data_IF_536484285459
#
_entry.id   IF_536484285459
#
_cell.length_a   1.000
_cell.length_b   1.000
_cell.length_c   1.000
_cell.angle_alpha   90.00
_cell.angle_beta   90.00
_cell.angle_gamma   90.00
#
_symmetry.space_group_name_H-M   'P 1'
#
loop_
_entity.id
_entity.type
_entity.pdbx_description
1 polymer ?
#
# COMPACT_ATOMS: atom_id res chain seq x y z
N UNK A 1 15.21 -16.06 17.81
CA UNK A 1 14.04 -16.24 17.75
C UNK A 1 13.72 -17.33 18.73
N UNK A 2 13.34 -16.73 19.38
CA UNK A 2 12.73 -17.14 21.05
C UNK A 2 11.49 -18.19 20.76
N UNK A 3 11.43 -19.16 21.45
CA UNK A 3 10.10 -20.57 21.07
C UNK A 3 9.02 -19.88 21.20
N UNK A 4 8.47 -19.09 21.97
CA UNK A 4 7.24 -18.66 22.06
C UNK A 4 6.97 -17.57 20.61
N UNK A 5 8.07 -16.90 20.14
CA UNK A 5 8.03 -16.29 18.36
C UNK A 5 7.64 -17.35 17.76
N UNK A 6 8.46 -18.34 17.28
CA UNK A 6 8.11 -19.80 16.67
C UNK A 6 7.29 -20.32 16.42
N UNK A 7 6.33 -20.27 18.24
CA UNK A 7 5.17 -21.13 18.50
C UNK A 7 4.02 -20.18 17.43
N UNK A 8 3.74 -18.46 18.11
CA UNK A 8 2.90 -17.51 17.32
C UNK A 8 3.39 -17.52 15.74
N UNK A 9 4.33 -17.59 15.48
CA UNK A 9 4.77 -17.76 13.48
C UNK A 9 3.67 -18.65 12.83
N UNK A 10 3.97 -19.91 13.84
CA UNK A 10 3.88 -20.79 13.36
C UNK A 10 2.23 -21.27 13.44
N UNK A 11 1.47 -20.76 14.18
CA UNK A 11 -0.24 -20.53 14.41
C UNK A 11 -0.58 -19.67 13.79
N UNK A 12 0.00 -18.40 13.19
CA UNK A 12 -0.34 -17.49 11.80
C UNK A 12 -0.65 -18.41 10.22
N UNK A 13 0.81 -19.63 10.16
CA UNK A 13 0.57 -19.75 9.10
C UNK A 13 -0.26 -21.23 9.02
N UNK A 14 -0.74 -21.90 9.97
CA UNK A 14 -1.70 -22.83 10.34
C UNK A 14 -3.21 -22.38 10.91
N UNK A 15 -3.20 -22.44 11.60
CA UNK A 15 -4.62 -22.38 12.35
C UNK A 15 -5.55 -21.45 12.17
N UNK A 16 -4.66 -20.36 11.97
CA UNK A 16 -5.15 -18.79 11.77
C UNK A 16 -5.85 -18.73 10.36
N UNK A 17 -4.88 -19.01 9.33
CA UNK A 17 -6.20 -18.93 8.07
C UNK A 17 -7.18 -19.83 7.75
N UNK A 18 -7.21 -21.16 8.45
CA UNK A 18 -7.98 -22.04 8.67
C UNK A 18 -9.27 -21.82 9.49
N UNK A 19 -9.01 -20.95 10.51
CA UNK A 19 -10.39 -19.99 11.21
C UNK A 19 -10.95 -18.97 10.47
N UNK A 20 -10.11 -18.07 9.71
CA UNK A 20 -10.69 -17.11 9.29
C UNK A 20 -11.35 -17.69 8.30
N UNK A 21 -10.72 -18.79 7.52
CA UNK A 21 -11.18 -19.41 5.82
C UNK A 21 -12.83 -20.03 6.32
N UNK A 22 -12.81 -20.45 7.64
CA UNK A 22 -14.51 -21.28 7.86
C UNK A 22 -15.39 -19.95 8.08
N UNK A 23 -14.95 -19.10 9.03
CA UNK A 23 -15.66 -17.62 8.81
C UNK A 23 -16.08 -16.72 7.36
N UNK A 24 -14.68 -16.89 6.83
CA UNK A 24 -15.34 -16.16 5.19
C UNK A 24 -16.43 -17.40 4.60
N UNK A 25 -16.34 -18.41 4.73
CA UNK A 25 -17.28 -19.43 4.29
C UNK A 25 -19.05 -18.91 4.47
N UNK A 26 -18.86 -19.00 5.76
CA UNK A 26 -20.23 -18.50 7.03
C UNK A 26 -20.66 -17.36 5.95
N UNK A 27 -19.87 -16.66 6.30
CA UNK A 27 -20.60 -15.62 5.58
C UNK A 27 -20.64 -15.13 4.36
N UNK A 28 -20.57 -15.73 3.61
CA UNK A 28 -20.34 -16.06 2.03
C UNK A 28 -21.64 -16.50 1.91
N UNK A 29 -22.27 -17.18 2.61
CA UNK A 29 -23.18 -18.39 2.57
C UNK A 29 -24.51 -17.44 2.32
N UNK A 30 -24.77 -16.21 3.53
CA UNK A 30 -25.70 -15.33 3.21
C UNK A 30 -26.39 -14.44 2.18
N UNK A 31 -26.89 -13.75 2.16
CA UNK A 31 -27.71 -12.87 1.16
C UNK A 31 -26.62 -11.69 1.51
N UNK A 32 -26.84 -11.55 2.99
CA UNK A 32 -25.85 -9.99 3.31
C UNK A 32 -24.45 -10.70 3.69
N UNK A 33 -23.59 -10.62 2.44
CA UNK A 33 -22.47 -11.13 2.81
C UNK A 33 -21.21 -10.16 3.83
N UNK A 34 -21.98 -8.85 4.02
CA UNK A 34 -21.26 -7.77 4.91
C UNK A 34 -21.34 -7.68 6.22
N UNK A 35 -22.69 -8.89 6.62
CA UNK A 35 -22.67 -8.50 7.79
C UNK A 35 -21.82 -9.98 8.48
N UNK A 36 -21.80 -9.83 9.31
CA UNK A 36 -20.51 -10.29 10.73
C UNK A 36 -21.44 -10.95 12.00
N UNK A 37 -22.03 -10.11 12.97
CA UNK A 37 -23.15 -10.03 13.92
C UNK A 37 -23.78 -11.89 14.31
N UNK A 38 -23.80 -12.18 15.16
CA UNK A 38 -24.39 -13.54 15.22
C UNK A 38 -24.03 -14.91 14.49
N UNK A 39 -22.71 -14.57 13.95
CA UNK A 39 -22.59 -15.87 13.18
C UNK A 39 -20.48 -16.33 13.57
N UNK A 40 -20.50 -17.27 13.26
CA UNK A 40 -19.22 -18.29 14.21
C UNK A 40 -18.65 -17.68 14.86
N UNK A 41 -19.55 -17.34 15.94
CA UNK A 41 -19.20 -16.70 17.55
C UNK A 41 -18.28 -17.80 17.98
N UNK A 42 -18.58 -19.25 18.11
CA UNK A 42 -17.17 -20.04 18.46
C UNK A 42 -15.78 -20.06 17.73
N UNK A 43 -16.03 -20.18 16.46
CA UNK A 43 -14.82 -19.58 15.80
C UNK A 43 -14.03 -17.95 15.80
N UNK A 44 -15.24 -16.97 16.23
CA UNK A 44 -14.63 -15.89 16.71
C UNK A 44 -13.72 -16.15 18.10
N UNK A 45 -14.45 -16.52 18.78
CA UNK A 45 -13.73 -16.95 20.09
C UNK A 45 -12.36 -17.75 20.61
N UNK A 46 -12.38 -18.71 19.46
CA UNK A 46 -11.39 -19.55 19.19
C UNK A 46 -10.18 -18.65 18.76
N UNK A 47 -10.54 -18.03 18.00
CA UNK A 47 -9.45 -17.16 17.31
C UNK A 47 -9.08 -16.12 18.55
N UNK A 48 -9.81 -15.38 19.00
CA UNK A 48 -9.71 -14.16 19.89
C UNK A 48 -8.48 -14.87 21.10
N UNK A 49 -8.83 -16.16 21.83
CA UNK A 49 -8.60 -16.88 22.92
C UNK A 49 -7.35 -17.88 22.59
N UNK A 50 -7.29 -18.16 21.07
CA UNK A 50 -6.18 -18.89 20.58
C UNK A 50 -4.89 -17.62 20.81
N UNK A 51 -4.56 -16.37 20.02
CA UNK A 51 -3.94 -15.25 19.86
C UNK A 51 -3.88 -14.79 20.86
N UNK A 52 -4.48 -14.67 21.62
CA UNK A 52 -4.63 -13.70 23.10
C UNK A 52 -3.43 -14.89 24.17
N UNK A 53 -3.88 -15.76 24.01
CA UNK A 53 -2.87 -16.66 24.92
C UNK A 53 -1.50 -16.85 24.73
N UNK A 54 -1.38 -17.05 22.67
CA UNK A 54 0.05 -16.92 22.44
C UNK A 54 0.62 -15.28 22.75
N UNK A 55 0.04 -14.38 22.21
CA UNK A 55 0.57 -12.71 22.75
C UNK A 55 0.79 -12.56 23.91
N UNK A 56 0.49 -13.32 24.90
CA UNK A 56 0.46 -13.27 26.66
C UNK A 56 1.95 -13.91 26.81
N UNK A 57 1.88 -14.80 26.51
CA UNK A 57 3.63 -15.85 26.33
C UNK A 57 4.59 -14.56 26.00
N UNK A 58 4.58 -13.77 24.79
CA UNK A 58 5.43 -13.19 24.14
C UNK A 58 5.67 -11.65 25.31
N UNK A 59 4.48 -11.47 25.79
CA UNK A 59 4.53 -10.02 26.42
C UNK A 59 5.17 -10.31 27.59
N UNK A 60 5.31 -11.48 28.19
CA UNK A 60 6.10 -11.63 29.14
C UNK A 60 7.69 -11.59 29.16
N UNK A 61 8.10 -12.32 27.97
CA UNK A 61 9.78 -12.61 26.94
C UNK A 61 9.88 -10.98 27.20
N UNK A 62 8.93 -9.74 27.21
CA UNK A 62 9.97 -8.66 27.69
C UNK A 62 10.41 -8.58 26.07
N UNK A 63 11.35 -7.39 26.30
CA UNK A 63 12.09 -6.87 24.97
C UNK A 63 13.14 -7.88 24.96
N UNK A 64 13.61 -8.40 23.72
CA UNK A 64 14.71 -9.76 23.54
C UNK A 64 15.50 -9.15 22.41
N UNK A 65 15.73 -8.09 21.96
CA UNK A 65 16.23 -7.37 20.92
C UNK A 65 16.97 -8.39 19.78
N UNK A 66 16.53 -8.77 18.82
CA UNK A 66 16.49 -9.83 17.96
C UNK A 66 16.90 -9.38 16.71
N UNK A 67 17.02 -8.19 16.85
CA UNK A 67 17.17 -7.67 15.20
C UNK A 67 15.90 -6.73 14.52
N UNK A 68 16.09 -5.44 13.91
CA UNK A 68 14.95 -5.34 13.02
C UNK A 68 13.45 -6.32 12.22
N UNK A 69 14.43 -7.40 11.74
CA UNK A 69 13.56 -8.15 10.93
C UNK A 69 12.81 -9.24 11.70
N UNK A 70 13.54 -9.41 13.01
CA UNK A 70 12.46 -10.49 13.79
C UNK A 70 11.77 -9.56 14.67
N UNK A 71 11.75 -8.45 14.97
CA UNK A 71 10.94 -7.57 15.59
C UNK A 71 9.80 -7.23 14.84
N UNK A 72 10.11 -6.77 13.33
CA UNK A 72 8.99 -6.52 12.20
C UNK A 72 8.20 -7.76 11.38
N UNK A 73 8.94 -8.71 11.83
CA UNK A 73 8.08 -10.15 11.46
C UNK A 73 7.04 -10.36 12.49
N UNK A 74 7.37 -10.11 13.64
CA UNK A 74 6.23 -10.45 14.89
C UNK A 74 5.62 -9.25 15.05
N UNK A 75 6.04 -8.13 14.94
CA UNK A 75 4.55 -7.08 14.67
C UNK A 75 3.93 -7.69 13.57
N UNK A 76 3.98 -8.14 12.51
CA UNK A 76 3.06 -8.10 11.34
C UNK A 76 1.99 -9.81 11.85
N UNK A 77 3.12 -10.56 12.68
CA UNK A 77 1.94 -11.80 13.55
C UNK A 77 0.75 -11.16 13.95
N UNK A 78 1.45 -9.96 15.38
CA UNK A 78 0.56 -8.76 15.62
C UNK A 78 -0.84 -8.67 14.93
N UNK A 79 -0.09 -7.57 14.41
CA UNK A 79 -1.06 -6.85 13.22
C UNK A 79 -2.07 -8.09 12.53
N UNK A 80 -1.69 -9.05 11.99
CA UNK A 80 -2.49 -9.78 11.26
C UNK A 80 -3.76 -10.17 11.92
N UNK A 81 -3.05 -10.48 13.23
CA UNK A 81 -4.07 -11.18 14.08
C UNK A 81 -5.13 -10.00 14.66
N UNK A 82 -4.48 -8.72 14.83
CA UNK A 82 -5.52 -7.70 15.43
C UNK A 82 -6.65 -7.02 14.18
N UNK A 83 -6.21 -6.96 12.92
CA UNK A 83 -6.94 -6.93 11.66
C UNK A 83 -7.35 -8.17 11.25
N UNK A 84 -7.58 -9.49 11.94
CA UNK A 84 -8.46 -10.51 11.60
C UNK A 84 -9.83 -10.04 13.11
N UNK A 85 -9.31 -9.64 13.92
CA UNK A 85 -9.84 -9.55 14.68
C UNK A 85 -10.97 -8.03 14.43
N UNK A 86 -10.34 -7.14 14.26
CA UNK A 86 -11.17 -6.32 13.52
C UNK A 86 -12.31 -6.52 12.14
N UNK A 87 -11.79 -7.63 11.51
CA UNK A 87 -12.62 -8.28 10.16
C UNK A 87 -13.67 -8.59 10.67
N UNK A 88 -13.45 -9.57 12.25
CA UNK A 88 -14.66 -10.08 12.47
C UNK A 88 -15.66 -9.57 13.55
N UNK A 89 -15.00 -8.19 13.26
CA UNK A 89 -16.01 -7.23 14.57
C UNK A 89 -15.42 -7.82 15.92
N UNK A 90 -14.67 -8.61 16.51
CA UNK A 90 -14.51 -9.11 17.65
C UNK A 90 -13.75 -7.59 18.50
N UNK A 91 -13.72 -6.86 17.65
CA UNK A 91 -13.04 -5.41 18.08
C UNK A 91 -13.15 -4.39 16.58
N UNK A 92 -14.08 -2.79 17.32
CA UNK A 92 -15.20 -2.01 16.43
C UNK A 92 -14.29 -0.70 16.92
N UNK A 93 -13.64 0.13 16.44
CA UNK A 93 -13.08 1.50 16.60
C UNK A 93 -14.23 2.52 16.94
N UNK A 94 -15.42 2.32 16.48
CA UNK A 94 -16.87 3.42 16.62
C UNK A 94 -17.32 2.45 17.76
N UNK A 95 -17.12 1.28 18.66
CA UNK A 95 -18.05 1.02 19.23
C UNK A 95 -17.03 1.64 20.73
N UNK A 96 -15.34 1.03 20.96
CA UNK A 96 -14.22 1.17 21.64
C UNK A 96 -13.99 2.50 22.15
N UNK A 97 -13.84 3.10 22.49
CA UNK A 97 -12.68 4.24 23.43
C UNK A 97 -11.43 3.62 23.52
N UNK A 98 -10.83 2.89 24.02
CA UNK A 98 -10.12 2.20 23.76
C UNK A 98 -10.08 0.72 23.04
N UNK A 99 -9.03 0.27 22.66
CA UNK A 99 -8.99 -1.48 21.78
C UNK A 99 -9.33 -2.34 23.07
N UNK A 100 -9.82 -3.36 22.84
CA UNK A 100 -10.18 -4.48 23.77
C UNK A 100 -9.25 -5.44 23.53
N UNK A 101 -8.33 -5.30 22.91
CA UNK A 101 -7.44 -6.24 22.68
C UNK A 101 -5.68 -5.81 23.62
N UNK A 102 -5.40 -5.78 24.88
CA UNK A 102 -4.80 -4.81 25.42
C UNK A 102 -3.79 -5.14 25.15
N UNK A 103 -3.41 -6.60 25.24
CA UNK A 103 -1.79 -7.11 25.27
C UNK A 103 -1.65 -7.37 23.90
N UNK A 104 -2.21 -7.49 23.15
CA UNK A 104 -1.45 -7.03 21.57
C UNK A 104 -1.34 -5.65 21.26
N UNK A 105 -2.56 -4.59 21.89
CA UNK A 105 -1.96 -3.26 21.48
C UNK A 105 -0.40 -3.10 22.53
N UNK A 106 -0.45 -3.56 23.44
CA UNK A 106 0.78 -3.16 24.51
C UNK A 106 1.65 -3.76 23.85
N UNK A 107 2.18 -5.02 23.06
CA UNK A 107 2.92 -5.49 22.23
C UNK A 107 3.62 -4.62 20.77
N UNK A 108 2.07 -4.53 20.14
CA UNK A 108 2.39 -3.61 18.76
C UNK A 108 2.92 -2.25 19.00
N UNK A 109 2.26 -1.67 20.09
CA UNK A 109 3.25 0.01 20.55
C UNK A 109 4.71 -0.56 20.62
N UNK A 110 4.99 -1.10 21.53
CA UNK A 110 6.17 -0.98 21.99
C UNK A 110 7.25 -1.45 20.92
N UNK A 111 6.76 -2.79 19.90
CA UNK A 111 7.37 -3.23 18.75
C UNK A 111 7.57 -1.90 17.61
N UNK A 112 6.51 -1.25 17.44
CA UNK A 112 6.32 -0.11 16.13
C UNK A 112 6.79 1.02 16.62
N UNK A 113 6.97 1.58 18.05
CA UNK A 113 8.12 2.76 18.26
C UNK A 113 9.58 2.17 18.77
N UNK A 114 9.48 1.08 18.73
CA UNK A 114 11.13 0.48 18.96
C UNK A 114 11.90 0.37 17.39
N UNK A 115 10.88 0.06 16.48
CA UNK A 115 11.85 -0.07 15.43
C UNK A 115 10.90 1.38 14.02
N UNK A 116 10.59 2.10 14.75
CA UNK A 116 9.69 2.92 13.66
C UNK A 116 8.80 2.92 12.53
N UNK A 117 7.93 2.18 13.09
CA UNK A 117 6.69 1.88 12.24
C UNK A 117 5.43 2.02 12.98
N UNK A 118 4.53 1.46 11.74
CA UNK A 118 2.89 1.98 12.48
C UNK A 118 3.17 0.56 13.55
N UNK A 119 2.10 1.07 14.74
CA UNK A 119 1.88 -0.94 15.53
C UNK A 119 0.94 -1.32 15.12
N UNK A 120 0.80 -1.83 13.41
CA UNK A 120 -0.24 -2.54 13.26
C UNK A 120 0.23 -3.35 12.01
N UNK A 121 -0.56 -4.35 11.32
CA UNK A 121 -0.27 -4.93 10.25
C UNK A 121 0.06 -3.71 8.90
N UNK A 122 1.01 -3.95 8.49
CA UNK A 122 1.41 -3.19 7.17
C UNK A 122 1.83 -3.76 5.81
N UNK A 123 1.40 -3.12 4.72
CA UNK A 123 1.64 -3.46 3.30
C UNK A 123 2.91 -4.66 3.46
N UNK A 124 4.01 -4.58 3.59
CA UNK A 124 5.31 -4.89 3.45
C UNK A 124 5.18 -6.52 3.80
N UNK A 125 4.19 -6.47 4.95
CA UNK A 125 4.27 -7.68 5.66
C UNK A 125 3.52 -8.89 5.26
N UNK A 126 2.77 -8.98 4.08
CA UNK A 126 1.66 -9.62 3.67
C UNK A 126 2.39 -9.59 1.80
N UNK A 127 3.26 -8.55 1.70
CA UNK A 127 4.29 -8.43 0.63
C UNK A 127 5.59 -8.61 0.39
N UNK A 128 6.16 -7.77 -0.10
CA UNK A 128 7.72 -7.52 0.09
C UNK A 128 8.82 -8.07 1.04
N UNK A 129 8.03 -8.05 2.52
CA UNK A 129 8.69 -9.33 3.78
C UNK A 129 7.94 -10.09 4.28
N UNK A 130 7.37 -10.65 3.78
CA UNK A 130 6.18 -11.99 3.68
C UNK A 130 7.45 -13.31 3.48
N UNK A 131 8.12 -14.08 4.30
CA UNK A 131 8.66 -15.31 4.25
C UNK A 131 7.50 -16.59 4.07
N UNK A 132 8.11 -16.61 2.98
CA UNK A 132 7.47 -18.01 2.26
C UNK A 132 8.81 -19.23 3.08
N UNK A 133 7.80 -20.14 3.80
CA UNK A 133 8.29 -21.77 4.21
C UNK A 133 7.43 -22.74 3.08
N UNK A 134 8.30 -23.32 3.04
CA UNK A 134 8.29 -24.64 1.87
C UNK A 134 7.10 -23.93 0.92
N UNK A 135 7.10 -22.67 -0.04
CA UNK A 135 6.21 -22.51 -0.83
C UNK A 135 4.80 -21.32 -0.35
N UNK A 136 5.16 -21.52 0.89
CA UNK A 136 3.76 -21.70 1.56
C UNK A 136 3.95 -19.32 2.62
N UNK A 137 3.68 -18.51 2.08
CA UNK A 137 3.34 -17.28 3.03
C UNK A 137 2.91 -16.90 3.51
N UNK A 138 2.72 -15.68 4.71
CA UNK A 138 1.47 -15.55 5.64
C UNK A 138 0.25 -15.18 4.35
N UNK A 139 -1.13 -15.43 5.32
CA UNK A 139 -2.05 -15.01 4.49
C UNK A 139 -3.18 -15.15 5.66
N UNK A 140 -4.32 -14.14 5.44
CA UNK A 140 -5.63 -14.24 6.52
C UNK A 140 -6.36 -15.35 5.78
N UNK A 141 -6.18 -16.00 4.64
CA UNK A 141 -7.02 -16.87 4.83
C UNK A 141 -6.48 -17.76 3.83
N UNK A 142 -7.01 -19.12 2.96
CA UNK A 142 -6.47 -19.68 1.86
C UNK A 142 -7.27 -19.74 0.98
N UNK A 143 -7.91 -18.30 0.66
CA UNK A 143 -8.92 -18.28 -0.58
C UNK A 143 -7.83 -17.54 -1.85
N UNK A 144 -8.09 -18.57 -2.82
CA UNK A 144 -7.59 -17.78 -3.98
C UNK A 144 -7.46 -16.39 -4.61
N UNK A 145 -8.50 -15.66 -3.93
CA UNK A 145 -8.20 -14.24 -4.50
C UNK A 145 -7.77 -13.78 -3.56
N UNK A 146 -7.36 -13.84 -2.23
CA UNK A 146 -6.45 -13.17 -1.72
C UNK A 146 -4.85 -13.44 -2.13
N UNK A 147 -4.53 -14.58 -2.28
CA UNK A 147 -3.06 -15.19 -3.13
C UNK A 147 -3.20 -14.37 -4.16
N UNK A 148 -4.01 -14.09 -5.10
CA UNK A 148 -3.67 -13.41 -6.66
C UNK A 148 -3.59 -11.47 -5.90
N UNK A 149 -3.86 -11.16 -4.82
CA UNK A 149 -4.32 -9.68 -4.62
C UNK A 149 -2.82 -9.57 -3.97
N UNK A 150 -2.33 -10.73 -3.48
CA UNK A 150 -1.34 -10.65 -2.54
C UNK A 150 0.17 -10.39 -3.53
N UNK A 151 -0.14 -11.64 -4.28
CA UNK A 151 1.21 -11.19 -5.32
C UNK A 151 0.97 -10.57 -6.14
N UNK A 152 0.11 -10.08 -7.04
CA UNK A 152 0.18 -9.50 -8.01
C UNK A 152 0.43 -7.48 -7.03
N UNK A 153 -0.15 -7.45 -6.20
CA UNK A 153 0.47 -6.16 -5.43
C UNK A 153 1.92 -6.07 -5.01
N UNK A 154 2.70 -7.58 -5.26
CA UNK A 154 4.38 -8.03 -4.49
C UNK A 154 4.51 -7.10 -5.88
N UNK A 155 4.45 -7.89 -7.07
CA UNK A 155 4.73 -7.59 -7.94
C UNK A 155 4.92 -6.43 -8.52
N UNK A 156 3.71 -6.04 -8.51
CA UNK A 156 3.24 -4.34 -8.95
C UNK A 156 4.49 -3.57 -7.59
N UNK A 157 4.83 -3.62 -6.63
CA UNK A 157 5.40 -2.74 -5.07
C UNK A 157 6.70 -3.03 -6.28
N UNK A 158 7.35 -4.47 -5.93
CA UNK A 158 8.92 -4.57 -7.11
C UNK A 158 8.95 -3.73 -8.35
N UNK A 159 8.03 -3.70 -9.13
CA UNK A 159 8.10 -3.08 -10.78
C UNK A 159 8.33 -1.92 -10.19
N UNK A 160 7.51 -0.72 -9.34
CA UNK A 160 7.50 0.36 -8.69
C UNK A 160 9.09 0.75 -8.54
N UNK A 161 9.68 -0.13 -7.22
CA UNK A 161 11.18 0.03 -6.60
C UNK A 161 12.18 -0.29 -7.79
N UNK A 162 11.82 -0.75 -8.62
CA UNK A 162 12.49 -1.26 -9.92
C UNK A 162 12.56 0.58 -10.35
N UNK A 163 11.75 1.39 -11.10
CA UNK A 163 11.63 2.17 -11.84
C UNK A 163 12.09 3.32 -10.75
N UNK A 164 11.83 3.78 -9.57
CA UNK A 164 12.51 4.52 -8.80
C UNK A 164 13.97 4.54 -8.49
N UNK A 165 14.43 3.52 -8.65
CA UNK A 165 15.85 3.13 -8.07
C UNK A 165 16.55 3.37 -9.25
N UNK A 166 16.02 3.05 -10.93
CA UNK A 166 16.57 4.19 -11.72
C UNK A 166 17.28 5.33 -11.67
N UNK A 167 15.56 5.71 -11.89
CA UNK A 167 15.43 7.42 -11.45
C UNK A 167 16.44 7.73 -10.32
N UNK A 168 16.77 7.46 -9.25
CA UNK A 168 17.19 7.72 -8.32
C UNK A 168 19.31 8.04 -9.00
N UNK A 169 19.63 6.94 -9.64
CA UNK A 169 20.50 6.95 -9.89
C UNK A 169 20.53 7.78 -11.38
N UNK A 170 19.92 8.47 -11.91
CA UNK A 170 19.41 10.02 -12.37
C UNK A 170 20.57 11.20 -12.35
N UNK A 171 20.03 11.08 -10.63
CA UNK A 171 20.30 12.78 -10.11
C UNK A 171 21.77 13.27 -10.17
N UNK A 172 22.86 11.91 -9.41
CA UNK A 172 24.06 12.27 -9.55
C UNK A 172 24.89 12.30 -11.29
N UNK A 173 23.94 11.96 -12.09
CA UNK A 173 24.58 11.96 -13.38
C UNK A 173 24.50 13.25 -14.32
N UNK A 174 22.98 13.56 -13.82
CA UNK A 174 22.20 14.31 -14.57
C UNK A 174 21.44 13.97 -15.91
N UNK A 175 20.40 15.13 -16.29
CA UNK A 175 19.69 14.52 -17.63
C UNK A 175 20.17 14.76 -19.03
N UNK A 176 21.48 15.55 -18.80
CA UNK A 176 22.59 15.75 -20.27
C UNK A 176 23.30 14.20 -20.41
N UNK A 177 23.70 13.33 -19.54
CA UNK A 177 24.76 12.52 -19.39
C UNK A 177 24.23 10.89 -20.00
N UNK A 178 24.70 10.45 -20.96
CA UNK A 178 24.10 9.50 -22.12
C UNK A 178 23.38 8.24 -20.98
N UNK A 179 24.27 8.06 -20.35
CA UNK A 179 23.31 6.88 -19.24
C UNK A 179 22.54 7.15 -18.44
N UNK A 180 21.85 8.56 -18.79
CA UNK A 180 20.39 9.00 -18.51
C UNK A 180 19.64 8.36 -19.48
N UNK A 181 19.34 8.13 -20.92
CA UNK A 181 18.95 7.51 -21.56
C UNK A 181 18.66 5.83 -20.96
N UNK A 182 19.76 5.41 -21.16
CA UNK A 182 19.76 3.77 -20.62
C UNK A 182 18.93 3.63 -19.29
N UNK A 183 18.75 4.59 -18.18
CA UNK A 183 18.22 4.47 -16.81
C UNK A 183 16.76 4.97 -17.24
N UNK A 184 16.51 6.01 -17.55
CA UNK A 184 14.73 6.24 -18.51
C UNK A 184 14.75 4.87 -19.22
N UNK A 185 14.71 4.29 -20.11
CA UNK A 185 14.86 2.59 -20.49
C UNK A 185 14.42 1.87 -19.63
N UNK A 186 14.99 2.22 -18.69
CA UNK A 186 15.15 1.19 -17.15
C UNK A 186 13.71 1.37 -16.60
N UNK A 187 13.43 2.78 -16.33
CA UNK A 187 12.55 3.28 -15.56
C UNK A 187 10.77 3.14 -16.17
N UNK A 188 11.35 2.99 -17.68
CA UNK A 188 10.34 2.81 -18.91
C UNK A 188 9.62 1.34 -18.58
N UNK A 189 10.57 0.23 -18.67
CA UNK A 189 10.35 -0.52 -19.18
C UNK A 189 9.56 -1.15 -17.47
N UNK A 190 10.17 -0.79 -16.76
CA UNK A 190 9.42 -0.86 -14.77
C UNK A 190 7.95 -0.75 -15.03
N UNK A 191 7.62 0.11 -15.15
CA UNK A 191 5.97 0.93 -15.60
C UNK A 191 5.38 0.10 -16.36
N UNK A 192 5.95 -0.17 -17.41
CA UNK A 192 5.34 -0.97 -18.52
C UNK A 192 5.03 -2.29 -17.31
N UNK A 193 6.31 -2.97 -16.92
CA UNK A 193 5.84 -4.12 -16.07
C UNK A 193 4.67 -3.77 -15.08
N UNK A 194 4.41 -2.79 -14.31
CA UNK A 194 3.61 -2.44 -13.41
C UNK A 194 2.21 -2.27 -14.13
N UNK A 195 1.88 -1.55 -15.37
CA UNK A 195 0.92 -1.67 -16.08
C UNK A 195 0.27 -3.55 -16.28
N UNK A 196 1.70 -4.56 -17.00
CA UNK A 196 0.70 -5.72 -17.16
C UNK A 196 0.41 -6.85 -15.84
N UNK A 197 1.16 -6.43 -14.86
CA UNK A 197 0.70 -6.72 -13.72
C UNK A 197 -0.25 -6.66 -12.95
N UNK A 198 -0.84 -4.94 -12.96
CA UNK A 198 -2.00 -4.60 -12.60
C UNK A 198 -3.48 -5.34 -13.51
N UNK A 199 -2.89 -5.29 -14.83
CA UNK A 199 -3.61 -6.06 -15.97
C UNK A 199 -4.28 -7.25 -15.89
N UNK A 200 -3.29 -7.92 -15.28
CA UNK A 200 -3.22 -9.48 -14.89
C UNK A 200 -4.05 -9.66 -13.81
N UNK A 201 -4.12 -8.83 -12.64
CA UNK A 201 -4.70 -9.05 -11.39
C UNK A 201 -6.57 -8.28 -12.04
N UNK A 202 -6.63 -7.28 -12.72
CA UNK A 202 -7.95 -6.76 -13.32
C UNK A 202 -8.92 -8.19 -13.61
N UNK A 203 -8.31 -8.97 -14.59
CA UNK A 203 -8.83 -9.79 -15.16
C UNK A 203 -9.15 -11.16 -14.59
N UNK A 204 -7.83 -11.52 -13.30
CA UNK A 204 -8.11 -12.41 -12.53
C UNK A 204 -9.07 -12.43 -11.70
N UNK A 205 -9.16 -11.51 -10.67
CA UNK A 205 -9.40 -11.16 -9.88
C UNK A 205 -10.98 -11.39 -9.61
N UNK A 206 -11.50 -11.90 -9.06
CA UNK A 206 -12.93 -12.41 -8.66
C UNK A 206 -13.78 -10.58 -7.91
N UNK A 207 -14.29 -9.57 -8.35
CA UNK A 207 -14.95 -8.65 -7.82
C UNK A 207 -15.85 -8.82 -6.45
N UNK A 208 -16.11 -9.96 -6.17
CA UNK A 208 -17.53 -9.90 -5.39
C UNK A 208 -16.42 -10.78 -3.83
N UNK A 209 -15.61 -11.70 -4.75
CA UNK A 209 -14.82 -12.43 -3.39
C UNK A 209 -13.83 -11.40 -2.79
N UNK A 210 -13.28 -10.94 -3.91
CA UNK A 210 -12.09 -9.55 -3.71
C UNK A 210 -13.09 -8.98 -1.89
N UNK A 211 -14.12 -8.06 -2.73
CA UNK A 211 -14.77 -6.70 -2.02
C UNK A 211 -15.33 -7.62 -0.28
N UNK A 212 -15.65 -8.46 -0.67
CA UNK A 212 -16.24 -9.48 0.29
C UNK A 212 -15.32 -10.18 1.57
N UNK A 213 -14.22 -10.49 0.79
CA UNK A 213 -13.87 -11.54 1.91
C UNK A 213 -12.08 -11.22 1.87
N UNK A 214 -11.65 -10.52 1.19
CA UNK A 214 -10.24 -9.95 0.94
C UNK A 214 -10.24 -8.54 1.97
N UNK A 215 -10.82 -7.24 1.21
CA UNK A 215 -10.95 -6.04 1.40
C UNK A 215 -11.44 -5.67 3.18
N UNK A 216 -11.88 -6.50 3.81
CA UNK A 216 -12.86 -6.33 4.75
C UNK A 216 -11.66 -6.50 5.94
N UNK A 217 -10.03 -7.16 5.33
CA UNK A 217 -9.10 -7.26 6.40
C UNK A 217 -8.13 -5.71 6.35
N UNK A 218 -8.82 -4.90 5.55
CA UNK A 218 -7.71 -3.82 5.95
C UNK A 218 -8.85 -3.17 6.62
N UNK A 219 -9.53 -3.50 7.44
CA UNK A 219 -9.99 -2.01 8.15
C UNK A 219 -9.18 -1.23 8.63
N UNK A 220 -9.36 -0.13 9.27
CA UNK A 220 -8.94 0.76 10.57
C UNK A 220 -9.63 0.09 11.81
N UNK A 221 -8.78 -0.16 12.74
CA UNK A 221 -8.83 -0.28 14.03
C UNK A 221 -8.12 0.36 14.85
N UNK A 222 -8.30 0.11 16.60
CA UNK A 222 -7.43 1.18 17.47
C UNK A 222 -6.53 0.10 18.09
N UNK A 223 -5.32 1.11 17.96
CA UNK A 223 -3.94 -0.12 18.88
C UNK A 223 -4.04 1.21 19.95
N UNK A 224 -4.23 0.31 21.28
CA UNK A 224 -4.42 1.32 22.20
C UNK A 224 -5.62 2.29 22.53
N UNK A 225 -5.18 3.46 22.47
CA UNK A 225 -6.32 4.31 22.44
C UNK A 225 -6.51 5.14 20.74
N UNK A 226 -5.73 4.92 20.10
CA UNK A 226 -5.27 5.15 17.98
C UNK A 226 -6.11 4.91 17.50
N UNK A 227 -6.97 5.03 16.46
CA UNK A 227 -6.98 4.24 15.71
C UNK A 227 -6.54 4.89 14.42
N UNK A 228 -5.63 3.52 13.97
CA UNK A 228 -4.90 3.24 12.54
C UNK A 228 -5.65 3.17 11.57
N UNK A 229 -5.54 3.82 10.36
CA UNK A 229 -5.63 3.44 8.91
C UNK A 229 -5.78 2.20 8.34
N UNK A 230 -6.11 1.01 7.80
CA UNK A 230 -5.53 -0.05 7.09
C UNK A 230 -4.73 0.14 6.47
N UNK A 231 -3.40 -0.52 5.87
CA UNK A 231 -2.89 -1.00 5.40
C UNK A 231 -3.13 -0.55 3.70
N UNK A 232 -2.66 0.11 2.51
CA UNK A 232 -2.58 0.57 1.49
C UNK A 232 -1.62 -0.03 0.24
N UNK A 233 -2.09 -0.60 -1.00
CA UNK A 233 -0.88 -1.04 -1.59
C UNK A 233 -0.02 -0.09 -2.63
N UNK A 234 -0.01 1.14 -1.72
CA UNK A 234 1.23 2.37 -1.94
C UNK A 234 1.97 2.69 -1.26
N UNK A 235 1.66 1.92 -0.33
CA UNK A 235 2.47 2.36 1.14
C UNK A 235 4.36 1.77 1.34
N UNK A 236 4.75 2.22 0.24
CA UNK A 236 5.96 2.26 0.45
C UNK A 236 6.88 3.46 -0.43
N UNK A 237 7.86 3.81 -0.74
CA UNK A 237 8.45 4.63 -1.10
C UNK A 237 8.55 5.08 -2.41
N UNK A 238 8.79 4.03 -3.58
CA UNK A 238 8.66 3.94 -4.52
C UNK A 238 8.00 5.08 -5.78
N UNK A 239 6.53 4.54 -5.51
CA UNK A 239 5.67 5.56 -6.08
C UNK A 239 5.95 6.63 -6.29
N UNK A 240 6.10 7.51 -4.79
CA UNK A 240 6.05 8.75 -4.39
C UNK A 240 7.83 9.12 -4.79
N UNK A 241 8.63 8.42 -4.64
CA UNK A 241 9.51 8.99 -5.24
C UNK A 241 9.42 9.26 -6.96
N UNK A 242 9.16 8.21 -7.67
CA UNK A 242 8.46 8.47 -9.20
C UNK A 242 7.92 10.24 -9.43
N UNK A 243 6.65 10.14 -8.43
CA UNK A 243 5.98 11.02 -8.62
C UNK A 243 7.05 12.85 -8.34
N UNK A 244 8.18 12.70 -7.43
CA UNK A 244 8.57 14.15 -7.23
C UNK A 244 9.74 14.09 -8.17
N UNK A 245 10.31 12.60 -8.64
CA UNK A 245 11.54 12.88 -9.36
C UNK A 245 11.21 13.45 -10.74
N UNK A 246 10.05 12.84 -11.17
CA UNK A 246 9.46 13.18 -12.44
C UNK A 246 8.71 14.59 -12.62
N UNK A 247 8.79 14.90 -11.13
CA UNK A 247 8.20 16.86 -10.70
C UNK A 247 6.40 16.70 -11.45
N UNK A 248 6.00 15.56 -11.16
CA UNK A 248 4.72 15.50 -11.08
C UNK A 248 3.74 15.55 -9.79
N UNK A 249 3.96 15.35 -8.99
CA UNK A 249 3.33 16.30 -7.61
C UNK A 249 4.82 16.68 -6.89
N UNK A 250 4.27 17.65 -6.07
CA UNK A 250 5.30 18.62 -5.09
C UNK A 250 5.33 18.22 -3.67
N UNK A 251 6.59 18.26 -3.55
CA UNK A 251 6.37 18.40 -1.78
C UNK A 251 6.15 19.58 -0.65
N UNK A 252 6.27 20.18 -1.67
CA UNK A 252 5.92 21.96 -1.17
C UNK A 252 4.49 22.09 -1.14
N UNK A 253 3.59 20.94 -1.73
CA UNK A 253 2.17 21.47 -2.04
C UNK A 253 1.10 20.56 -0.50
N UNK A 254 0.89 21.63 0.24
CA UNK A 254 0.30 20.66 1.49
C UNK A 254 -0.70 19.46 1.70
N UNK A 255 -1.93 19.55 0.46
CA UNK A 255 -2.33 18.30 0.52
C UNK A 255 -1.37 17.08 -0.33
N UNK A 256 -0.35 17.42 -0.43
CA UNK A 256 0.87 16.45 -1.19
C UNK A 256 1.54 15.55 0.23
N UNK A 257 2.21 16.82 0.89
CA UNK A 257 2.94 16.40 1.99
C UNK A 257 2.47 15.69 3.32
N UNK A 258 1.39 16.14 3.38
CA UNK A 258 -0.15 15.76 4.57
C UNK A 258 0.34 14.18 3.98
N UNK A 259 -0.20 13.79 2.71
CA UNK A 259 -0.39 12.71 2.05
C UNK A 259 0.99 11.64 2.68
N UNK A 260 1.96 12.03 2.96
CA UNK A 260 3.38 11.63 2.64
C UNK A 260 3.41 11.05 4.21
N UNK A 261 3.37 11.63 5.11
CA UNK A 261 2.91 12.71 6.51
C UNK A 261 2.03 10.94 6.84
N UNK A 262 1.19 11.02 6.50
CA UNK A 262 0.20 10.53 6.81
C UNK A 262 0.79 8.52 6.59
N UNK A 263 1.62 8.24 5.72
CA UNK A 263 2.27 7.20 5.13
C UNK A 263 3.56 6.46 5.99
N UNK A 264 4.73 7.66 5.80
CA UNK A 264 5.85 7.15 6.39
C UNK A 264 5.67 6.46 7.67
N UNK A 265 4.72 5.93 8.48
CA UNK A 265 5.13 5.10 9.47
C UNK A 265 4.82 3.76 9.14
N UNK A 266 4.01 3.70 7.71
CA UNK A 266 3.81 2.67 7.03
C UNK A 266 4.47 1.59 6.12
N UNK A 267 5.36 2.33 5.62
CA UNK A 267 6.80 1.43 5.34
C UNK A 267 7.87 1.29 5.72
N UNK A 268 8.64 1.05 5.21
CA UNK A 268 10.07 0.11 5.96
C UNK A 268 10.84 1.57 6.11
N UNK A 269 11.21 1.92 7.34
CA UNK A 269 12.35 2.93 7.68
C UNK A 269 13.16 3.39 6.68
N UNK A 270 13.75 2.20 5.85
CA UNK A 270 15.04 2.63 4.55
C UNK A 270 14.32 3.42 3.25
N UNK A 271 12.73 2.98 3.42
CA UNK A 271 11.75 3.21 2.01
C UNK A 271 11.54 4.86 2.80
N UNK A 272 10.98 4.82 4.16
CA UNK A 272 10.81 6.38 4.77
C UNK A 272 12.44 7.18 4.40
N UNK A 273 13.20 6.83 4.64
CA UNK A 273 14.76 7.89 4.78
C UNK A 273 14.70 7.91 2.77
N UNK A 274 14.71 7.00 2.22
CA UNK A 274 14.33 7.57 0.40
C UNK A 274 13.28 8.78 0.21
N UNK A 275 12.42 8.27 0.68
CA UNK A 275 11.26 9.30 0.69
C UNK A 275 11.40 10.78 1.01
N UNK A 276 11.97 10.44 2.14
CA UNK A 276 12.64 12.34 2.89
C UNK A 276 13.37 13.19 2.19
N UNK A 277 14.31 12.26 1.48
CA UNK A 277 15.42 13.01 1.05
C UNK A 277 14.83 13.36 -0.80
N UNK A 278 14.10 12.38 -1.28
CA UNK A 278 13.59 12.57 -2.66
C UNK A 278 12.71 14.10 -2.45
N UNK A 279 12.13 14.40 -1.29
CA UNK A 279 11.36 15.72 -1.18
C UNK A 279 12.06 17.02 -1.23
N UNK A 280 13.60 16.61 -1.42
CA UNK A 280 14.38 17.95 -1.01
C UNK A 280 15.39 17.80 -2.57
N UNK A 281 14.53 17.21 -3.63
CA UNK A 281 15.70 17.21 -5.07
C UNK A 281 15.00 17.68 -5.74
N UNK A 282 15.82 18.33 -6.67
CA UNK A 282 14.85 19.05 -7.79
C UNK A 282 14.85 18.12 -8.99
N UNK A 283 13.51 18.26 -9.23
CA UNK A 283 12.73 17.09 -10.30
C UNK A 283 13.45 17.26 -11.74
N UNK A 284 13.48 16.38 -12.45
CA UNK A 284 13.40 16.28 -14.11
C UNK A 284 12.77 16.98 -14.52
N UNK A 285 11.82 17.06 -14.60
CA UNK A 285 10.44 18.01 -15.43
C UNK A 285 11.47 19.58 -15.20
N UNK A 286 11.60 20.19 -13.99
CA UNK A 286 12.05 21.51 -13.79
C UNK A 286 13.92 21.48 -14.32
N UNK A 287 14.16 20.29 -14.23
CA UNK A 287 15.67 20.39 -15.07
C UNK A 287 15.35 20.49 -16.67
N UNK A 288 14.68 19.56 -17.01
CA UNK A 288 14.66 19.60 -18.61
C UNK A 288 13.80 21.12 -19.15
N UNK A 289 13.31 21.97 -18.73
CA UNK A 289 12.61 23.20 -18.68
C UNK A 289 13.36 24.09 -18.13
N UNK A 290 14.73 24.08 -17.19
CA UNK A 290 15.91 25.00 -17.50
C UNK A 290 16.65 24.60 -18.63
N UNK A 291 16.90 23.66 -18.91
CA UNK A 291 17.72 23.01 -20.32
C UNK A 291 17.42 23.92 -21.39
N UNK A 292 16.52 25.13 -22.01
CA UNK A 292 15.72 25.04 -23.04
C UNK A 292 16.69 25.42 -23.80
N UNK A 293 17.84 26.55 -23.82
CA UNK A 293 18.70 26.39 -24.80
C UNK A 293 19.32 25.63 -25.19
N UNK A 294 19.53 24.25 -24.75
CA UNK A 294 19.95 23.02 -25.15
C UNK A 294 19.47 22.05 -25.95
N UNK A 295 17.73 22.47 -26.29
CA UNK A 295 16.96 21.96 -26.88
C UNK A 295 17.04 21.53 -28.53
N UNK A 296 17.55 22.06 -29.24
CA UNK A 296 18.24 21.60 -30.23
C UNK A 296 19.34 20.31 -30.26
N UNK A 297 19.84 20.07 -29.30
CA UNK A 297 21.10 19.27 -29.66
C UNK A 297 20.19 17.45 -29.01
N UNK A 298 21.04 16.39 -29.89
CA UNK A 298 20.25 15.78 -29.96
C UNK A 298 20.25 15.05 -28.52
N UNK A 299 21.36 14.57 -27.57
CA UNK A 299 20.68 14.22 -26.56
C UNK A 299 19.66 14.94 -25.81
N UNK A 300 18.97 16.44 -25.86
CA UNK A 300 17.61 16.94 -25.39
C UNK A 300 16.88 16.24 -26.31
N UNK A 301 16.56 16.09 -27.16
CA UNK A 301 15.42 15.33 -28.18
C UNK A 301 15.33 14.30 -27.20
N UNK A 302 16.28 13.20 -27.41
CA UNK A 302 16.23 12.10 -27.34
C UNK A 302 15.79 11.62 -25.46
N UNK A 303 16.35 12.83 -24.53
CA UNK A 303 16.72 12.36 -23.55
C UNK A 303 14.82 12.37 -23.01
N UNK A 304 14.30 13.91 -23.35
CA UNK A 304 13.50 14.83 -23.15
C UNK A 304 12.13 13.35 -23.50
N UNK A 305 12.14 13.22 -25.02
CA UNK A 305 11.23 11.70 -25.27
C UNK A 305 11.28 10.26 -24.62
N UNK A 306 12.06 10.36 -23.76
CA UNK A 306 12.32 9.03 -23.07
C UNK A 306 11.65 9.56 -21.71
N UNK A 307 12.03 11.10 -21.24
CA UNK A 307 11.22 11.40 -19.92
C UNK A 307 9.81 11.26 -20.43
N UNK A 308 9.18 12.07 -21.39
CA UNK A 308 7.74 12.23 -21.43
C UNK A 308 7.54 11.27 -21.79
N UNK A 309 7.59 9.97 -22.31
CA UNK A 309 7.18 8.46 -22.24
C UNK A 309 7.00 8.10 -20.79
N UNK A 310 8.06 8.02 -19.77
CA UNK A 310 8.17 7.81 -18.59
C UNK A 310 7.07 8.19 -18.13
N UNK A 311 6.99 9.77 -17.89
CA UNK A 311 5.62 10.38 -17.42
C UNK A 311 4.20 10.24 -17.66
N UNK A 312 4.15 9.84 -18.86
CA UNK A 312 3.10 9.44 -19.56
C UNK A 312 2.66 8.08 -18.61
N UNK A 313 3.44 6.75 -18.99
CA UNK A 313 3.26 5.33 -18.62
C UNK A 313 3.25 5.41 -17.18
N UNK A 314 3.52 6.20 -15.88
CA UNK A 314 3.42 6.72 -14.53
C UNK A 314 2.46 7.12 -14.76
N UNK A 315 1.28 7.90 -15.54
CA UNK A 315 0.48 8.48 -15.23
C UNK A 315 -0.86 7.54 -16.15
N UNK A 316 -0.53 6.45 -16.95
CA UNK A 316 -1.58 5.35 -17.51
C UNK A 316 -1.40 4.58 -16.58
N UNK A 317 -0.83 4.36 -15.54
CA UNK A 317 -0.78 3.18 -14.46
C UNK A 317 -1.43 3.44 -13.64
N UNK A 318 -1.37 5.06 -13.08
CA UNK A 318 -2.46 5.75 -11.91
C UNK A 318 -3.69 5.33 -12.73
N UNK A 319 -3.81 6.11 -13.87
CA UNK A 319 -5.88 5.85 -15.01
C UNK A 319 -6.15 4.52 -14.85
N UNK A 320 -5.02 3.39 -14.77
CA UNK A 320 -5.69 2.34 -14.61
C UNK A 320 -6.09 1.95 -13.38
N UNK A 321 -4.82 1.86 -12.84
CA UNK A 321 -5.42 1.78 -11.14
C UNK A 321 -6.80 2.15 -10.50
N UNK A 322 -7.08 3.89 -11.14
CA UNK A 322 -8.27 4.39 -10.29
C UNK A 322 -9.53 3.85 -10.93
N UNK A 323 -9.07 3.83 -12.47
CA UNK A 323 -10.56 3.00 -13.35
C UNK A 323 -10.82 1.41 -13.06
N UNK A 324 -9.60 0.83 -12.66
CA UNK A 324 -9.78 -0.07 -13.21
C UNK A 324 -9.74 -0.99 -11.73
N UNK A 325 -9.09 -0.44 -10.80
CA UNK A 325 -8.85 -1.14 -9.11
C UNK A 325 -9.89 -0.35 -8.69
N UNK A 326 -9.78 0.73 -8.31
CA UNK A 326 -10.75 2.07 -7.40
C UNK A 326 -12.21 1.47 -7.56
N UNK A 327 -12.53 1.77 -9.08
CA UNK A 327 -13.97 1.86 -9.48
C UNK A 327 -14.14 0.61 -9.67
N UNK A 328 -13.96 -0.54 -9.80
CA UNK A 328 -14.53 -2.00 -10.20
C UNK A 328 -15.05 -2.16 -9.01
N UNK A 329 -13.60 -2.62 -7.90
CA UNK A 329 -13.48 -2.85 -6.95
C UNK A 329 -14.07 -2.51 -5.68
N UNK A 330 -13.61 -1.25 -5.65
CA UNK A 330 -14.93 -0.57 -4.20
C UNK A 330 -15.41 0.60 -4.65
N UNK A 331 -15.65 1.41 -5.91
CA UNK A 331 -16.80 2.37 -5.90
C UNK A 331 -18.18 1.41 -6.50
N UNK A 332 -17.80 0.62 -7.39
CA UNK A 332 -19.43 0.00 -7.92
C UNK A 332 -19.69 -1.25 -6.85
N UNK A 333 -18.81 -2.22 -6.54
CA UNK A 333 -20.06 -2.72 -5.22
C UNK A 333 -20.27 -2.27 -3.96
N UNK A 334 -19.66 -0.98 -3.13
CA UNK A 334 -20.14 -0.43 -2.26
C UNK A 334 -21.56 0.08 -2.38
N UNK A 335 -22.19 0.78 -4.24
CA UNK A 335 -23.51 0.95 -4.34
C UNK A 335 -24.42 0.17 -4.13
N UNK A 336 -24.12 -1.18 -4.29
CA UNK A 336 -25.04 -2.04 -3.64
C UNK A 336 -24.98 -2.75 -2.32
N UNK A 337 -24.34 -1.69 -1.30
CA UNK A 337 -23.90 -2.26 -0.04
C UNK A 337 -25.03 -1.70 0.98
N UNK A 338 -25.37 -2.10 1.70
CA UNK A 338 -26.30 -1.50 2.50
C UNK A 338 -26.07 -0.50 3.36
N UNK A 339 -26.59 0.65 3.54
CA UNK A 339 -25.76 1.96 4.24
C UNK A 339 -25.89 1.98 6.00
N UNK A 340 -25.67 0.46 6.27
CA UNK A 340 -25.03 0.52 8.13
C UNK A 340 -24.04 -0.10 7.66
N UNK A 341 -23.21 -0.47 6.58
CA UNK A 341 -22.40 -1.15 6.47
C UNK A 341 -21.15 0.21 5.47
N UNK A 342 -21.60 1.09 5.26
CA UNK A 342 -20.90 2.06 4.29
C UNK A 342 -19.28 2.94 5.10
N UNK A 343 -19.90 3.31 6.48
CA UNK A 343 -18.89 3.76 7.56
C UNK A 343 -17.69 2.43 7.43
N UNK A 344 -17.80 1.73 7.55
CA UNK A 344 -16.87 0.50 7.20
C UNK A 344 -16.15 0.23 5.51
N UNK A 345 -16.29 0.50 4.57
CA UNK A 345 -16.06 0.41 3.40
C UNK A 345 -14.21 0.61 3.00
N UNK A 346 -13.88 2.16 3.23
CA UNK A 346 -12.49 2.10 3.41
C UNK A 346 -11.60 1.69 4.42
N UNK A 347 -10.50 1.51 3.49
CA UNK A 347 -8.99 1.04 4.28
C UNK A 347 -8.99 2.71 4.89
N UNK A 348 -9.29 3.63 4.45
CA UNK A 348 -8.00 4.58 4.76
C UNK A 348 -8.65 5.69 5.90
N UNK A 349 -9.36 5.53 6.39
CA UNK A 349 -10.59 6.32 7.12
C UNK A 349 -11.37 7.39 7.09
N UNK A 350 -11.24 7.98 5.68
CA UNK A 350 -12.15 9.12 5.51
C UNK A 350 -13.24 8.60 4.96
N UNK A 351 -14.81 9.18 5.19
CA UNK A 351 -15.88 8.85 4.02
C UNK A 351 -15.36 8.70 2.40
N UNK A 352 -16.23 7.33 2.00
CA UNK A 352 -15.67 7.23 0.48
C UNK A 352 -15.62 8.08 -0.16
N UNK A 353 -16.48 8.84 -0.76
CA UNK A 353 -16.99 10.26 -1.20
C UNK A 353 -14.94 11.01 -1.16
N UNK A 354 -14.77 11.52 -0.40
CA UNK A 354 -13.44 12.24 -0.18
C UNK A 354 -12.18 11.63 -0.25
N UNK A 355 -12.61 9.93 -0.14
CA UNK A 355 -11.31 9.43 -0.61
C UNK A 355 -10.94 9.34 -2.07
N UNK A 356 -12.26 9.07 -2.56
CA UNK A 356 -11.99 9.25 -4.25
C UNK A 356 -12.23 10.44 -4.84
N UNK A 357 -12.43 11.92 -4.13
CA UNK A 357 -11.89 13.33 -4.33
C UNK A 357 -10.46 12.55 -4.70
N UNK A 358 -9.62 12.50 -3.71
CA UNK A 358 -8.27 12.61 -2.99
C UNK A 358 -7.61 11.92 -4.13
N UNK A 359 -8.19 10.61 -4.55
CA UNK A 359 -7.55 9.48 -5.22
C UNK A 359 -7.62 9.96 -6.86
N UNK A 360 -8.62 11.21 -7.03
CA UNK A 360 -8.87 11.65 -8.47
C UNK A 360 -7.73 12.71 -8.51
N UNK A 361 -7.91 13.67 -7.91
CA UNK A 361 -6.93 14.82 -8.28
C UNK A 361 -5.31 13.86 -7.80
N UNK A 362 -5.13 12.91 -6.91
CA UNK A 362 -3.62 12.32 -7.60
C UNK A 362 -3.10 11.45 -8.85
N UNK A 363 -4.56 11.22 -9.08
CA UNK A 363 -4.24 10.57 -10.76
C UNK A 363 -4.19 11.34 -11.93
N UNK A 364 -5.44 12.69 -11.70
CA UNK A 364 -4.63 13.61 -12.64
C UNK A 364 -3.42 14.61 -12.29
N UNK A 365 -3.13 14.40 -11.40
CA UNK A 365 -1.26 15.37 -11.05
C UNK A 365 -0.86 13.98 -11.94
N UNK A 366 -0.66 12.58 -11.68
CA UNK A 366 0.25 11.83 -11.85
C UNK A 366 0.07 11.85 -13.69
N UNK A 367 -1.19 11.92 -14.14
CA UNK A 367 -1.78 11.71 -15.67
C UNK A 367 -1.22 13.51 -16.82
N UNK A 368 -0.59 14.51 -15.75
CA UNK A 368 -0.91 15.57 -16.09
C UNK A 368 -1.74 16.17 -16.73
N UNK A 369 -2.89 15.63 -16.43
CA UNK A 369 -4.14 15.63 -16.84
C UNK A 369 -4.48 17.74 -16.89
N UNK A 370 -4.94 18.21 -17.73
CA UNK A 370 -6.13 19.72 -18.27
C UNK A 370 -6.64 19.94 -16.59
N UNK A 371 -6.45 20.52 -15.41
CA UNK A 371 -6.90 20.70 -14.39
C UNK A 371 -7.55 22.52 -13.73
N UNK A 372 -7.94 22.95 -13.68
CA UNK A 372 -8.38 24.48 -13.51
C UNK A 372 -8.33 24.43 -11.48
N UNK A 373 -8.34 23.41 -10.81
CA UNK A 373 -9.02 23.15 -9.49
C UNK A 373 -7.45 22.58 -9.05
N UNK A 374 -6.67 22.22 -9.59
CA UNK A 374 -5.06 21.79 -9.22
C UNK A 374 -4.36 21.95 -9.75
N UNK A 375 -2.75 22.56 -9.26
CA UNK A 375 -2.15 22.50 -10.20
C UNK A 375 -1.31 20.85 -10.51
N UNK A 376 -1.30 20.97 -12.34
CA UNK A 376 -0.60 19.68 -12.87
C UNK A 376 0.45 20.17 -13.99
N UNK A 377 1.23 19.38 -14.29
CA UNK A 377 2.10 19.12 -15.03
C UNK A 377 1.78 19.52 -16.62
N UNK A 378 0.53 19.39 -17.15
CA UNK A 378 0.35 19.76 -18.56
C UNK A 378 0.24 20.39 -19.32
N UNK A 379 0.85 21.87 -19.28
CA UNK A 379 1.52 22.63 -19.50
C UNK A 379 3.18 22.52 -19.93
N UNK A 380 3.55 22.01 -18.94
CA UNK A 380 4.93 21.94 -18.93
C UNK A 380 5.22 20.70 -19.97
N UNK A 381 4.32 19.62 -20.06
CA UNK A 381 4.49 18.65 -20.76
C UNK A 381 4.11 18.71 -22.13
N UNK A 382 3.43 19.64 -22.65
CA UNK A 382 2.95 20.29 -23.71
C UNK A 382 4.17 20.84 -24.07
N UNK A 383 4.50 21.59 -23.78
CA UNK A 383 6.16 22.56 -23.92
C UNK A 383 7.18 21.92 -23.99
N UNK A 384 7.45 20.59 -23.42
CA UNK A 384 8.54 19.72 -23.84
C UNK A 384 8.38 19.09 -25.14
N UNK A 385 6.98 18.64 -25.25
CA UNK A 385 6.46 17.81 -26.68
C UNK A 385 6.81 18.99 -27.51
N UNK A 386 6.41 20.22 -27.62
CA UNK A 386 6.82 20.87 -28.81
C UNK A 386 8.10 21.33 -29.26
N UNK A 387 9.34 21.25 -28.13
CA UNK A 387 10.25 21.74 -28.22
C UNK A 387 11.30 20.21 -29.07
N UNK A 388 10.70 19.13 -28.82
CA UNK A 388 11.04 17.55 -29.36
C UNK A 388 10.49 17.37 -30.94
N UNK A 389 9.74 18.18 -31.07
CA UNK A 389 9.09 18.40 -32.84
C UNK A 389 10.24 18.42 -33.19
#
# INVERSE_FOLDING_TARGET
MSTHTAIFDRWIRSAFPQINSELEQLYWQQDDKANVEGLGEPLKQQLKDEGNALISNLLAEGNTDEGFDSAFNLLGNVGLFMAACRRHEITEPSRETTSPLVEASALAMHIGASIGVTPRFATAHLTTHNKALNGTYKRFTNLPDEKLFIDYNTQGILAYKRASDALLKILPLGISHPTCAELLKVAKQALIDVIESNNALYTQLDTERFFNCVRPYYKPHRVGNEIYRGANAGDFAGINVIDMLLGLCSANEPSYSQMLVDKFLYMMPEDQQILREAMRMQSFMDDFLQAQQYKDNDWFKYHAKLFIQVCKLHGDTAIGHHNQLVEKFIAQPSKQMQQQHMSKVTASGPPLHVLLDSLEKLRDKRASAKRDDIKTRYDDINLLKQWIK
#
